data_IF_720275552304
#
_entry.id   IF_720275552304
#
_cell.length_a   1.000
_cell.length_b   1.000
_cell.length_c   1.000
_cell.angle_alpha   90.00
_cell.angle_beta   90.00
_cell.angle_gamma   90.00
#
_symmetry.space_group_name_H-M   'P 1'
#
loop_
_entity.id
_entity.type
_entity.pdbx_description
1 polymer ?
#
# COMPACT_ATOMS: atom_id res chain seq x y z
N UNK A 1 -20.13 0.01 -4.00
CA UNK A 1 -20.59 1.63 -3.26
C UNK A 1 -19.68 2.32 -4.16
N UNK A 2 -20.55 3.33 -4.60
CA UNK A 2 -20.78 4.39 -5.54
C UNK A 2 -19.45 5.33 -4.69
N UNK A 3 -18.56 5.85 -5.14
CA UNK A 3 -17.47 6.49 -5.04
C UNK A 3 -17.42 7.79 -5.50
N UNK A 4 -18.01 9.12 -5.45
CA UNK A 4 -18.46 10.36 -6.42
C UNK A 4 -16.71 10.93 -6.89
N UNK A 5 -15.91 11.56 -8.24
CA UNK A 5 -14.95 11.57 -8.64
C UNK A 5 -14.53 13.21 -8.02
N UNK A 6 -15.28 13.58 -6.97
CA UNK A 6 -15.64 14.82 -5.88
C UNK A 6 -14.58 14.90 -4.69
N UNK A 7 -14.81 13.98 -4.19
CA UNK A 7 -14.11 13.72 -2.57
C UNK A 7 -12.79 13.40 -3.07
N UNK A 8 -11.98 13.24 -3.78
CA UNK A 8 -10.32 13.25 -4.15
C UNK A 8 -10.11 14.01 -4.02
N UNK A 9 -8.51 13.78 -3.01
CA UNK A 9 -7.75 15.34 -2.69
C UNK A 9 -6.50 14.58 -4.11
N UNK A 10 -6.42 15.45 -4.59
CA UNK A 10 -5.23 15.14 -5.67
C UNK A 10 -3.40 15.73 -5.07
N UNK A 11 -3.45 15.10 -4.70
CA UNK A 11 -1.74 15.49 -4.09
C UNK A 11 -0.58 15.44 -5.24
N UNK A 12 -0.70 14.43 -6.43
CA UNK A 12 0.10 14.22 -7.63
C UNK A 12 -0.47 13.81 -8.74
N UNK A 13 -0.69 14.00 -9.82
CA UNK A 13 -1.05 13.26 -10.97
C UNK A 13 -1.44 11.87 -10.92
N UNK A 14 -2.24 11.30 -11.16
CA UNK A 14 -2.24 9.98 -10.68
C UNK A 14 -3.12 9.45 -9.47
N UNK A 15 -2.80 10.18 -8.31
CA UNK A 15 -2.81 9.50 -6.95
C UNK A 15 -3.87 9.96 -6.66
N UNK A 16 -5.37 9.19 -6.49
CA UNK A 16 -6.47 9.04 -5.85
C UNK A 16 -7.04 8.81 -4.43
N UNK A 17 -6.64 9.65 -3.35
CA UNK A 17 -7.48 9.64 -1.68
C UNK A 17 -8.78 9.95 -1.70
N UNK A 18 -9.47 9.48 -0.72
CA UNK A 18 -10.66 9.69 -0.47
C UNK A 18 -10.81 10.41 0.64
N UNK A 19 -11.32 11.47 0.78
CA UNK A 19 -11.71 12.37 2.10
C UNK A 19 -12.53 11.28 3.08
N UNK A 20 -11.35 10.94 4.06
CA UNK A 20 -12.25 9.99 5.45
C UNK A 20 -11.37 9.20 5.75
N UNK A 21 -9.42 9.41 5.98
CA UNK A 21 -8.68 8.92 6.51
C UNK A 21 -8.50 7.74 6.58
N UNK A 22 -9.28 6.43 6.39
CA UNK A 22 -9.21 5.03 6.91
C UNK A 22 -8.68 4.14 5.52
N UNK A 23 -8.75 4.95 3.70
CA UNK A 23 -8.66 3.86 2.78
C UNK A 23 -7.91 4.22 1.79
N UNK A 24 -6.63 3.73 1.42
CA UNK A 24 -5.70 4.20 0.19
C UNK A 24 -6.19 3.43 -0.65
N UNK A 25 -6.02 4.38 -1.51
CA UNK A 25 -5.96 3.46 -3.23
C UNK A 25 -4.77 3.41 -3.83
N UNK A 26 -4.15 2.60 -3.78
CA UNK A 26 -2.62 3.01 -4.27
C UNK A 26 -2.98 2.30 -6.58
N UNK A 27 -2.35 2.93 -6.79
CA UNK A 27 -1.97 3.07 -8.16
C UNK A 27 -0.82 2.35 -8.77
N UNK A 28 0.66 2.27 -7.81
CA UNK A 28 1.48 1.87 -8.28
C UNK A 28 2.83 2.18 -8.17
N UNK A 29 2.21 3.70 -7.83
CA UNK A 29 3.64 4.87 -7.45
C UNK A 29 4.60 4.62 -6.22
N UNK A 30 5.74 4.99 -6.45
CA UNK A 30 6.69 4.45 -5.14
C UNK A 30 5.96 5.43 -4.46
N UNK A 31 6.04 4.63 -3.01
CA UNK A 31 5.34 5.25 -1.90
C UNK A 31 6.96 5.56 -0.81
N UNK A 32 8.29 4.74 -0.89
CA UNK A 32 9.46 4.70 -0.66
C UNK A 32 10.17 4.92 -0.85
N UNK A 33 11.21 5.32 -0.41
CA UNK A 33 12.60 6.11 -1.31
C UNK A 33 13.52 6.08 -0.51
N UNK A 34 13.58 5.28 0.27
CA UNK A 34 14.58 4.61 1.23
C UNK A 34 14.26 4.36 2.40
N UNK A 35 15.35 4.89 3.54
CA UNK A 35 15.80 5.32 4.87
C UNK A 35 16.20 6.30 5.18
N UNK A 36 16.07 7.48 6.32
CA UNK A 36 16.63 7.96 6.83
C UNK A 36 17.98 7.35 7.17
N UNK A 37 19.08 8.40 8.38
CA UNK A 37 20.33 8.19 9.19
C UNK A 37 19.22 7.81 10.16
N UNK A 38 18.23 7.10 10.37
CA UNK A 38 17.76 7.06 11.97
C UNK A 38 16.82 5.73 11.27
N UNK A 39 16.81 5.17 10.52
CA UNK A 39 16.41 3.64 10.00
C UNK A 39 14.59 4.34 9.91
N UNK A 40 14.18 4.95 9.94
CA UNK A 40 12.94 5.60 9.27
C UNK A 40 12.61 5.73 7.74
N UNK A 41 11.47 4.97 7.48
CA UNK A 41 11.31 5.00 6.53
C UNK A 41 11.49 6.46 5.91
N UNK A 42 11.63 6.69 4.29
CA UNK A 42 11.76 8.27 3.43
C UNK A 42 10.41 8.00 2.67
N UNK A 43 9.47 8.59 3.51
CA UNK A 43 8.21 8.20 2.32
C UNK A 43 7.95 9.37 1.48
N UNK A 44 7.55 9.07 0.11
CA UNK A 44 7.79 10.27 -1.27
C UNK A 44 6.63 10.85 -1.19
N UNK A 45 5.58 10.24 -0.79
CA UNK A 45 3.86 10.47 -1.17
C UNK A 45 3.49 11.02 -0.03
N UNK A 46 3.63 10.75 1.03
CA UNK A 46 2.83 10.92 2.56
C UNK A 46 3.86 10.82 3.63
N UNK A 47 3.40 11.71 4.56
CA UNK A 47 3.72 11.62 5.89
C UNK A 47 3.68 10.51 6.55
N UNK A 48 4.58 10.31 7.63
CA UNK A 48 4.21 9.18 8.37
C UNK A 48 3.41 8.88 8.99
N UNK A 49 3.09 10.17 9.64
CA UNK A 49 1.30 10.18 10.50
C UNK A 49 0.57 9.97 9.44
N UNK A 50 0.25 10.36 7.86
CA UNK A 50 -0.86 10.08 7.14
C UNK A 50 -1.08 8.34 7.40
N UNK A 51 0.11 7.29 6.58
CA UNK A 51 -0.14 6.23 6.39
C UNK A 51 -0.67 5.43 7.97
N UNK A 52 -0.35 5.94 8.67
CA UNK A 52 -0.68 5.55 10.26
C UNK A 52 -2.47 5.69 9.93
N UNK A 53 -2.87 5.98 9.53
CA UNK A 53 -4.44 6.40 9.35
C UNK A 53 -5.22 5.50 9.11
N UNK A 54 -4.04 4.76 7.65
CA UNK A 54 -5.01 3.36 7.09
C UNK A 54 -5.18 2.61 7.44
N UNK A 55 -6.49 1.77 7.17
CA UNK A 55 -7.22 0.58 8.01
C UNK A 55 -7.50 -0.33 6.70
N UNK A 56 -7.53 -0.06 5.28
CA UNK A 56 -7.60 -0.32 4.18
C UNK A 56 -6.47 0.34 3.01
N UNK A 57 -5.91 -1.11 2.63
CA UNK A 57 -5.60 -0.33 0.76
C UNK A 57 -6.05 -1.02 0.19
N UNK A 58 -6.43 -0.77 -1.11
CA UNK A 58 -7.02 -0.77 -2.62
C UNK A 58 -6.07 -0.70 -3.51
N UNK A 59 -5.42 -1.74 -3.97
CA UNK A 59 -4.83 -1.41 -5.30
C UNK A 59 -5.26 -1.98 -6.40
N UNK A 60 -5.10 -0.92 -7.24
CA UNK A 60 -6.21 -0.67 -8.52
C UNK A 60 -5.63 -1.77 -9.53
N UNK A 61 -6.72 -1.86 -10.65
CA UNK A 61 -6.34 -2.43 -12.00
C UNK A 61 -5.27 -1.77 -12.66
N UNK A 62 -4.13 -2.47 -13.25
CA UNK A 62 -2.88 -1.65 -14.03
C UNK A 62 -1.72 -1.45 -13.07
N UNK A 63 -1.71 -1.71 -11.60
CA UNK A 63 -1.09 -2.28 -10.84
C UNK A 63 -0.03 -3.53 -11.18
N UNK A 64 1.36 -3.52 -11.72
CA UNK A 64 1.72 -4.96 -11.85
C UNK A 64 2.95 -5.25 -11.23
N UNK A 65 3.00 -4.20 -10.14
CA UNK A 65 4.36 -4.40 -8.94
C UNK A 65 3.76 -3.42 -8.05
N UNK A 66 3.49 -4.39 -6.76
CA UNK A 66 3.82 -3.29 -5.56
C UNK A 66 5.40 -3.69 -4.92
N UNK A 67 5.65 -1.99 -5.00
CA UNK A 67 7.25 -2.01 -4.52
C UNK A 67 7.95 -2.76 -3.70
N UNK A 68 9.24 -2.29 -3.61
CA UNK A 68 10.23 -2.66 -2.55
C UNK A 68 9.12 -1.29 -1.12
N UNK A 69 9.01 -1.90 -0.11
CA UNK A 69 8.61 -1.41 1.40
C UNK A 69 7.34 -0.59 0.68
N UNK A 70 6.76 -0.08 -0.15
CA UNK A 70 5.83 0.53 -0.37
C UNK A 70 4.51 0.66 0.81
N UNK A 71 4.66 -0.08 1.90
CA UNK A 71 3.44 0.15 2.92
C UNK A 71 4.04 -0.23 4.05
N UNK A 72 5.20 -0.44 4.08
CA UNK A 72 6.28 -0.78 5.21
C UNK A 72 5.34 0.25 6.42
N UNK A 73 5.25 -0.25 7.49
CA UNK A 73 5.01 0.42 8.56
C UNK A 73 3.65 0.61 8.80
N UNK A 74 3.22 0.43 8.08
CA UNK A 74 1.42 0.93 8.25
C UNK A 74 0.92 0.17 9.25
N UNK A 75 1.10 0.67 10.47
CA UNK A 75 0.31 -0.19 11.77
C UNK A 75 -0.73 -0.68 11.65
N UNK A 76 -1.81 0.83 11.56
CA UNK A 76 -3.26 0.20 11.31
C UNK A 76 -3.67 -0.25 10.59
N UNK A 77 -2.98 -0.32 9.13
CA UNK A 77 -2.89 -1.40 8.33
C UNK A 77 -3.83 -2.74 8.31
N UNK A 78 -4.86 -3.01 8.28
CA UNK A 78 -5.61 -4.28 8.48
C UNK A 78 -6.56 -5.15 7.23
N UNK A 79 -6.62 -4.08 6.00
CA UNK A 79 -6.83 -4.77 4.74
C UNK A 79 -6.13 -4.59 3.54
N UNK A 80 -5.93 -5.78 2.96
CA UNK A 80 -4.85 -5.50 1.37
C UNK A 80 -5.88 -6.13 0.48
N UNK A 81 -6.90 -5.24 -0.24
CA UNK A 81 -7.42 -5.57 -1.88
C UNK A 81 -6.80 -5.60 -2.71
N UNK A 82 -5.98 -6.73 -3.63
CA UNK A 82 -5.43 -6.75 -4.66
C UNK A 82 -6.24 -6.84 -5.91
N UNK A 83 -5.76 -6.30 -6.89
CA UNK A 83 -6.52 -6.49 -7.99
C UNK A 83 -5.53 -7.72 -8.94
N UNK A 84 -6.01 -8.37 -9.54
CA UNK A 84 -5.37 -9.58 -10.75
C UNK A 84 -3.98 -8.97 -11.27
N UNK A 85 -4.19 -7.41 -11.77
CA UNK A 85 -2.69 -7.40 -12.30
C UNK A 85 -1.85 -7.37 -11.66
N UNK A 86 -1.56 -7.14 -10.52
CA UNK A 86 -0.35 -7.45 -9.82
C UNK A 86 0.23 -8.65 -9.89
N UNK A 87 1.50 -9.10 -10.57
CA UNK A 87 2.72 -9.94 -11.05
C UNK A 87 3.67 -9.87 -9.83
N UNK A 88 4.06 -9.07 -9.07
CA UNK A 88 5.26 -8.84 -8.08
C UNK A 88 5.01 -8.07 -7.06
N UNK A 89 5.00 -8.79 -6.20
CA UNK A 89 5.46 -8.17 -4.36
C UNK A 89 7.41 -8.11 -4.43
N UNK A 90 7.47 -6.93 -4.10
CA UNK A 90 9.07 -6.97 -3.45
C UNK A 90 9.22 -6.90 -1.82
N UNK A 91 10.50 -6.77 -1.83
CA UNK A 91 10.42 -7.38 -0.62
C UNK A 91 9.97 -6.36 0.67
N UNK A 92 9.90 -6.73 1.90
CA UNK A 92 9.37 -5.63 2.71
C UNK A 92 7.96 -4.89 2.97
N UNK A 93 7.15 -4.71 1.09
CA UNK A 93 6.08 -4.04 1.23
C UNK A 93 5.31 -3.80 2.02
N UNK A 94 5.29 -5.25 2.94
CA UNK A 94 4.67 -5.00 3.73
C UNK A 94 5.11 -5.25 5.42
N UNK A 95 6.00 -4.97 5.64
CA UNK A 95 7.00 -5.23 6.79
C UNK A 95 6.39 -3.96 7.75
N UNK A 96 6.43 -4.60 8.93
CA UNK A 96 6.05 -3.93 10.27
C UNK A 96 4.10 -3.40 9.85
N UNK A 97 3.33 -4.24 9.26
CA UNK A 97 2.20 -4.15 9.13
C UNK A 97 1.98 -4.64 10.14
N UNK A 98 1.77 -4.31 11.34
CA UNK A 98 0.78 -5.33 12.85
C UNK A 98 -0.18 -5.78 12.64
N UNK A 99 -1.00 -4.26 12.15
CA UNK A 99 -2.49 -4.30 12.57
C UNK A 99 -3.29 -5.29 10.94
N UNK A 100 -1.78 -5.94 9.92
CA UNK A 100 -2.66 -6.75 9.09
C UNK A 100 -3.02 -7.76 8.93
N UNK A 101 -4.50 -8.19 9.06
CA UNK A 101 -5.08 -9.43 9.08
C UNK A 101 -5.82 -9.70 8.04
N UNK A 102 -5.88 -9.27 6.69
CA UNK A 102 -6.75 -9.44 5.81
C UNK A 102 -5.75 -9.28 4.54
N UNK A 103 -5.09 -9.96 3.50
CA UNK A 103 -5.00 -9.84 2.07
C UNK A 103 -5.71 -10.61 1.36
N UNK A 104 -6.42 -9.84 -0.11
CA UNK A 104 -6.77 -10.60 -1.27
C UNK A 104 -5.44 -10.28 -1.90
N UNK A 105 -5.46 -11.66 -2.29
CA UNK A 105 -3.76 -12.08 -3.49
C UNK A 105 -4.47 -12.05 -4.72
N UNK A 106 -3.40 -11.50 -5.43
CA UNK A 106 -3.74 -11.45 -7.35
C UNK A 106 -3.40 -12.87 -7.39
N UNK A 107 -4.23 -13.46 -8.41
CA UNK A 107 -4.13 -14.79 -9.29
C UNK A 107 -3.20 -14.80 -9.99
N UNK A 108 -2.33 -13.82 -10.23
CA UNK A 108 -1.19 -14.01 -11.14
C UNK A 108 0.10 -13.51 -10.46
N UNK A 109 -0.23 -13.51 -9.28
CA UNK A 109 1.46 -13.48 -8.54
C UNK A 109 2.63 -14.40 -8.74
N UNK A 110 3.34 -13.82 -9.26
CA UNK A 110 4.95 -14.82 -9.78
C UNK A 110 5.43 -15.85 -8.36
N UNK A 111 5.70 -16.91 -8.79
CA UNK A 111 6.52 -18.01 -7.71
C UNK A 111 7.46 -16.93 -6.91
N UNK A 112 8.29 -16.12 -7.62
CA UNK A 112 9.02 -15.27 -7.25
C UNK A 112 8.84 -14.31 -6.43
N UNK A 113 7.74 -13.90 -5.90
CA UNK A 113 7.18 -12.85 -5.00
C UNK A 113 7.75 -13.16 -3.91
N UNK A 114 8.57 -12.51 -3.36
CA UNK A 114 9.15 -12.55 -1.74
C UNK A 114 7.95 -12.49 -0.98
N UNK A 115 6.95 -13.45 -0.52
CA UNK A 115 5.76 -13.89 -0.06
C UNK A 115 6.14 -13.03 1.41
N UNK A 116 5.28 -12.70 2.37
CA UNK A 116 4.77 -11.89 3.60
C UNK A 116 5.32 -12.41 4.26
N UNK A 117 6.42 -12.97 4.18
CA UNK A 117 7.17 -13.98 5.79
C UNK A 117 6.90 -13.33 7.19
N UNK A 118 6.07 -12.31 7.26
CA UNK A 118 6.26 -11.39 8.66
C UNK A 118 4.71 -10.77 9.08
N UNK A 119 3.85 -11.21 8.18
CA UNK A 119 2.37 -10.68 8.11
C UNK A 119 2.29 -11.51 9.36
N UNK A 120 1.56 -11.11 10.60
CA UNK A 120 1.07 -12.29 11.24
C UNK A 120 -0.19 -12.86 11.09
N UNK A 121 -0.93 -13.66 11.44
CA UNK A 121 -1.84 -14.22 11.00
C UNK A 121 -3.50 -13.82 11.62
#
# INVERSE_FOLDING_TARGET
>A
MNITPEEWQTFTPGVRMYKGKKTCFYNGQELMNGWDDHDNPICLVYSFIEKQTWEAVVVLPGVEVIQWGAFCFSKNLERVMMSDSVKRIEAQAFYHCYGLKYIQQSRNLTKDTLFIEHVPP
#
